data_IF_216024550952
#
_entry.id   IF_216024550952
#
_cell.length_a   1.000
_cell.length_b   1.000
_cell.length_c   1.000
_cell.angle_alpha   90.00
_cell.angle_beta   90.00
_cell.angle_gamma   90.00
#
_symmetry.space_group_name_H-M   'P 1'
#
loop_
_entity.id
_entity.type
_entity.pdbx_description
1 polymer ?
#
# COMPACT_ATOMS: atom_id res chain seq x y z
N UNK A 1 42.07 34.14 -21.03
CA UNK A 1 42.81 33.13 -21.42
C UNK A 1 42.84 32.36 -20.65
N UNK A 2 42.15 31.46 -20.62
CA UNK A 2 41.49 30.59 -19.34
C UNK A 2 41.98 28.95 -20.18
N UNK A 3 42.66 28.50 -18.42
CA UNK A 3 42.99 27.43 -18.48
C UNK A 3 42.04 26.28 -17.79
N UNK A 4 41.77 24.92 -18.26
CA UNK A 4 41.11 24.23 -18.35
C UNK A 4 41.05 23.50 -16.77
N UNK A 5 40.02 23.61 -15.78
CA UNK A 5 39.45 22.67 -14.51
C UNK A 5 38.71 21.25 -14.92
N UNK A 6 39.41 19.94 -14.98
CA UNK A 6 38.56 18.84 -15.46
C UNK A 6 37.75 18.92 -14.12
N UNK A 7 37.07 18.62 -14.17
CA UNK A 7 35.57 18.13 -12.90
C UNK A 7 35.52 16.73 -13.80
N UNK A 8 35.52 15.47 -12.78
CA UNK A 8 34.51 14.62 -13.19
C UNK A 8 33.34 14.56 -13.38
N UNK A 9 32.54 13.87 -13.94
CA UNK A 9 31.01 13.64 -13.23
C UNK A 9 30.39 12.38 -12.47
N UNK A 10 30.25 12.18 -11.51
CA UNK A 10 30.21 11.22 -10.28
C UNK A 10 29.00 10.58 -10.63
N UNK A 11 28.88 9.33 -11.70
CA UNK A 11 27.71 8.82 -12.00
C UNK A 11 27.83 7.65 -11.25
N UNK A 12 26.47 7.51 -10.15
CA UNK A 12 26.04 6.70 -9.85
C UNK A 12 25.78 5.16 -10.44
N UNK A 13 26.34 3.61 -9.84
CA UNK A 13 26.39 2.35 -10.07
C UNK A 13 25.17 2.48 -9.99
N UNK A 14 24.49 1.25 -10.86
CA UNK A 14 23.27 0.73 -10.64
C UNK A 14 23.45 -0.65 -9.38
N UNK A 15 22.62 -0.92 -8.56
CA UNK A 15 22.80 -1.85 -7.71
C UNK A 15 21.74 -3.21 -8.07
N UNK A 16 22.75 -4.33 -9.04
CA UNK A 16 21.45 -5.19 -8.94
C UNK A 16 20.90 -5.57 -8.00
N UNK A 17 19.86 -5.95 -7.82
CA UNK A 17 18.79 -6.60 -7.03
C UNK A 17 19.48 -8.30 -7.64
N UNK A 18 19.55 -9.06 -6.81
CA UNK A 18 19.44 -10.62 -7.68
C UNK A 18 18.01 -10.88 -6.61
N UNK A 19 16.70 -11.07 -7.88
CA UNK A 19 15.76 -11.20 -7.91
C UNK A 19 15.52 -13.03 -7.51
N UNK A 20 15.88 -13.46 -5.99
CA UNK A 20 15.25 -14.59 -5.99
C UNK A 20 14.21 -15.52 -5.75
N UNK A 21 13.92 -15.86 -7.07
CA UNK A 21 12.36 -16.60 -7.95
C UNK A 21 12.66 -18.01 -7.11
N UNK A 22 12.20 -18.55 -5.91
CA UNK A 22 12.22 -19.54 -5.27
C UNK A 22 11.71 -20.22 -6.27
N UNK A 23 11.80 -21.48 -6.99
CA UNK A 23 11.19 -22.69 -7.51
C UNK A 23 10.83 -23.33 -6.36
N UNK A 24 9.72 -23.91 -6.46
CA UNK A 24 9.50 -24.89 -5.19
C UNK A 24 8.92 -26.11 -5.87
N UNK A 25 9.82 -26.95 -6.20
CA UNK A 25 10.20 -28.37 -6.35
C UNK A 25 10.05 -29.20 -5.24
N UNK A 26 8.64 -29.63 -4.79
CA UNK A 26 7.91 -30.76 -4.24
C UNK A 26 9.04 -32.09 -4.35
N UNK A 27 9.55 -32.05 -3.05
CA UNK A 27 10.44 -33.25 -3.59
C UNK A 27 10.15 -34.74 -2.04
N UNK A 28 8.92 -35.50 -2.63
CA UNK A 28 8.40 -36.41 -1.60
C UNK A 28 9.66 -36.72 -0.50
N UNK A 29 9.68 -36.42 0.46
CA UNK A 29 9.91 -37.67 1.97
C UNK A 29 11.42 -38.53 1.22
N UNK A 30 12.17 -37.82 1.74
CA UNK A 30 13.66 -38.81 2.99
C UNK A 30 13.27 -39.13 3.91
N UNK A 31 13.65 -40.56 4.59
CA UNK A 31 13.05 -41.01 5.91
C UNK A 31 14.18 -39.73 7.00
N UNK A 32 13.54 -39.34 7.94
CA UNK A 32 14.42 -38.41 8.82
C UNK A 32 15.50 -39.49 9.39
N UNK A 33 16.76 -38.19 9.57
CA UNK A 33 18.26 -38.81 9.87
C UNK A 33 17.43 -39.40 11.43
N UNK A 34 18.11 -40.51 12.37
CA UNK A 34 18.14 -40.30 13.60
C UNK A 34 18.41 -39.47 14.16
N UNK A 35 17.64 -39.04 15.38
CA UNK A 35 18.44 -38.32 16.47
C UNK A 35 20.02 -38.23 16.48
N UNK A 36 20.71 -37.28 16.19
CA UNK A 36 22.10 -37.09 16.83
C UNK A 36 22.27 -37.00 18.27
N UNK A 37 23.09 -37.89 19.05
CA UNK A 37 23.46 -37.36 20.35
C UNK A 37 24.05 -35.77 20.23
N UNK A 38 23.14 -34.93 20.90
CA UNK A 38 23.60 -33.62 21.07
C UNK A 38 24.48 -33.78 21.54
N UNK A 39 25.57 -33.32 21.35
CA UNK A 39 27.37 -33.16 22.26
C UNK A 39 26.87 -31.86 23.45
N UNK A 40 27.04 -32.32 24.99
CA UNK A 40 26.60 -30.69 25.10
C UNK A 40 27.14 -29.63 24.45
N UNK A 41 26.16 -28.45 24.32
CA UNK A 41 27.28 -27.20 24.37
C UNK A 41 27.52 -26.81 25.27
N UNK A 42 29.63 -25.92 25.54
CA UNK A 42 30.29 -25.18 25.89
C UNK A 42 29.55 -24.69 25.95
N UNK A 43 28.51 -23.53 27.01
CA UNK A 43 28.42 -22.44 27.04
C UNK A 43 28.54 -21.58 28.26
N UNK A 44 29.71 -20.99 28.71
CA UNK A 44 30.33 -20.08 29.82
C UNK A 44 29.09 -19.54 30.84
N UNK A 45 29.21 -20.09 31.71
CA UNK A 45 29.90 -19.50 32.97
C UNK A 45 28.97 -18.41 33.38
N UNK A 46 27.77 -18.72 34.27
CA UNK A 46 26.47 -17.44 34.66
C UNK A 46 26.48 -18.19 35.64
N UNK A 47 27.63 -17.78 36.75
CA UNK A 47 27.52 -17.95 38.32
C UNK A 47 26.27 -17.40 38.81
N UNK A 48 25.31 -17.78 39.10
CA UNK A 48 23.96 -17.83 39.65
C UNK A 48 23.96 -18.94 41.11
N UNK A 49 24.44 -18.53 42.05
CA UNK A 49 24.30 -19.01 43.40
C UNK A 49 23.13 -19.48 43.93
N UNK A 50 22.19 -20.38 43.11
CA UNK A 50 21.16 -21.06 43.56
C UNK A 50 21.35 -22.31 43.80
N UNK A 51 22.01 -23.23 44.85
CA UNK A 51 22.34 -24.54 44.87
C UNK A 51 20.50 -25.30 44.27
N UNK A 52 21.29 -25.47 43.16
CA UNK A 52 20.47 -26.54 42.73
C UNK A 52 20.30 -27.89 43.79
N UNK A 53 19.16 -27.93 44.78
CA UNK A 53 19.13 -28.84 45.85
C UNK A 53 19.02 -29.75 44.80
N UNK A 54 20.59 -30.77 44.75
CA UNK A 54 19.75 -32.32 44.17
C UNK A 54 19.02 -32.46 44.85
N UNK A 55 17.97 -33.58 44.38
CA UNK A 55 16.29 -33.68 44.62
C UNK A 55 16.57 -34.04 45.73
N UNK A 56 15.60 -33.97 46.76
CA UNK A 56 15.47 -34.43 48.26
C UNK A 56 15.44 -35.82 48.24
N UNK A 57 14.83 -36.20 47.18
CA UNK A 57 14.71 -37.94 46.78
C UNK A 57 15.88 -38.92 46.65
N UNK A 58 17.60 -38.49 46.80
CA UNK A 58 18.09 -38.86 46.79
C UNK A 58 19.04 -39.11 47.90
N UNK A 59 18.25 -38.52 48.58
CA UNK A 59 19.30 -38.33 50.15
C UNK A 59 18.19 -39.11 50.83
N UNK A 60 17.05 -38.97 50.86
CA UNK A 60 15.96 -39.45 50.94
C UNK A 60 16.21 -40.85 51.34
N UNK A 61 16.01 -41.57 50.50
CA UNK A 61 16.01 -42.95 49.60
C UNK A 61 17.43 -43.86 50.58
N UNK A 62 18.54 -42.70 50.74
CA UNK A 62 19.74 -43.23 50.86
C UNK A 62 19.56 -43.31 52.35
N UNK A 63 18.87 -42.37 53.11
CA UNK A 63 18.90 -42.86 54.21
C UNK A 63 17.99 -43.60 54.85
N UNK A 64 16.99 -44.39 54.05
CA UNK A 64 15.99 -45.47 54.38
C UNK A 64 16.95 -46.69 54.63
N UNK A 65 18.18 -46.80 54.14
CA UNK A 65 18.79 -48.26 53.59
C UNK A 65 19.73 -48.16 55.22
N UNK A 66 20.37 -47.27 55.81
CA UNK A 66 21.07 -46.90 56.56
C UNK A 66 20.58 -48.17 58.18
N UNK A 67 19.23 -48.09 58.22
CA UNK A 67 18.58 -48.49 59.37
C UNK A 67 18.01 -50.60 59.13
N UNK A 68 18.51 -51.30 57.94
CA UNK A 68 18.10 -52.97 57.84
C UNK A 68 19.73 -53.12 58.04
N UNK A 69 19.77 -53.21 59.18
CA UNK A 69 20.98 -55.05 60.06
C UNK A 69 21.37 -55.43 58.69
N UNK A 70 22.64 -55.38 59.27
CA UNK A 70 23.85 -56.34 58.83
C UNK A 70 23.19 -57.92 59.66
N UNK A 71 22.80 -58.79 59.28
CA UNK A 71 22.10 -60.02 59.35
C UNK A 71 23.74 -60.46 59.13
N UNK A 72 24.42 -60.62 60.30
CA UNK A 72 25.64 -61.53 59.80
C UNK A 72 25.42 -62.81 59.85
N UNK A 73 25.94 -63.53 58.49
CA UNK A 73 26.11 -64.31 58.18
C UNK A 73 26.06 -65.89 59.09
N UNK A 74 25.55 -66.23 60.44
CA UNK A 74 26.17 -67.44 61.29
C UNK A 74 25.96 -68.72 60.25
N UNK A 75 26.75 -68.80 60.12
CA UNK A 75 27.41 -70.49 59.01
C UNK A 75 25.90 -71.54 59.82
N UNK A 76 25.25 -71.15 59.75
CA UNK A 76 24.26 -72.20 59.60
C UNK A 76 24.37 -73.81 59.54
N UNK A 77 24.34 -74.48 60.44
CA UNK A 77 24.80 -75.61 59.98
C UNK A 77 23.41 -76.71 59.24
N UNK A 78 23.15 -75.95 58.28
CA UNK A 78 21.65 -76.84 57.62
C UNK A 78 21.36 -78.43 57.79
N UNK A 79 22.92 -79.10 57.87
CA UNK A 79 22.64 -80.83 58.47
C UNK A 79 23.47 -81.13 59.48
N UNK A 80 22.63 -81.45 60.19
CA UNK A 80 22.95 -82.52 61.45
C UNK A 80 22.90 -83.97 60.94
N UNK A 81 25.02 -84.31 60.78
CA UNK A 81 25.66 -85.53 60.82
C UNK A 81 24.99 -86.50 61.62
N UNK A 82 25.42 -85.97 62.60
CA UNK A 82 25.10 -87.15 64.10
C UNK A 82 23.81 -87.31 64.22
N UNK A 83 23.12 -86.14 64.63
CA UNK A 83 21.57 -87.00 64.56
C UNK A 83 20.72 -87.86 63.79
N UNK A 84 21.13 -87.49 62.78
CA UNK A 84 20.70 -88.65 61.30
C UNK A 84 21.52 -90.09 61.53
N UNK A 85 22.89 -90.22 61.94
CA UNK A 85 23.01 -91.28 62.09
C UNK A 85 22.72 -92.25 63.32
N UNK A 86 22.81 -91.29 64.57
CA UNK A 86 22.50 -92.05 65.67
C UNK A 86 20.60 -92.46 65.53
N UNK A 87 19.80 -91.87 64.69
CA UNK A 87 18.51 -92.11 64.00
C UNK A 87 18.10 -93.54 63.25
N UNK A 88 19.49 -93.27 62.40
CA UNK A 88 19.63 -94.96 61.51
C UNK A 88 20.01 -95.99 62.05
N UNK A 89 20.73 -95.62 63.11
CA UNK A 89 21.43 -96.95 63.98
C UNK A 89 20.25 -97.42 65.37
N UNK A 90 19.68 -96.48 65.79
CA UNK A 90 18.44 -97.05 66.35
C UNK A 90 17.19 -97.39 65.31
N UNK A 91 17.38 -98.01 64.12
CA UNK A 91 16.16 -98.51 63.32
C UNK A 91 16.57 -99.43 62.65
N UNK A 92 18.12 -100.00 63.13
CA UNK A 92 18.07 -101.17 62.75
C UNK A 92 19.58 -101.06 61.28
N UNK A 93 19.72 -100.12 61.27
CA UNK A 93 20.81 -100.49 59.95
C UNK A 93 22.02 -100.14 60.94
N UNK A 94 23.18 -101.01 60.39
CA UNK A 94 24.29 -101.13 60.87
C UNK A 94 25.01 -99.63 60.12
N UNK A 95 25.97 -99.20 61.24
CA UNK A 95 26.69 -97.74 61.36
C UNK A 95 27.32 -98.06 60.05
N UNK A 96 28.18 -98.61 59.46
CA UNK A 96 28.49 -98.68 57.98
C UNK A 96 27.25 -98.30 56.64
N UNK A 97 26.50 -98.61 57.02
CA UNK A 97 25.47 -98.60 55.86
C UNK A 97 24.21 -97.32 56.33
N UNK A 98 24.38 -96.47 57.45
CA UNK A 98 23.89 -95.76 58.37
C UNK A 98 24.90 -94.10 57.31
N UNK A 99 26.26 -94.59 57.65
CA UNK A 99 27.03 -93.97 57.02
C UNK A 99 27.29 -92.94 55.36
N UNK A 100 27.03 -94.44 54.73
CA UNK A 100 26.93 -94.20 53.40
C UNK A 100 25.17 -93.14 53.04
N UNK A 101 24.23 -94.06 53.18
CA UNK A 101 23.28 -93.50 53.46
C UNK A 101 23.47 -91.88 53.72
N UNK A 102 23.56 -91.47 55.05
CA UNK A 102 24.02 -90.22 55.25
C UNK A 102 24.86 -89.14 54.41
N UNK A 103 26.17 -89.92 53.72
CA UNK A 103 26.79 -89.11 52.81
C UNK A 103 26.16 -88.72 51.49
N UNK A 104 25.56 -89.74 51.25
CA UNK A 104 24.40 -89.50 50.01
C UNK A 104 23.78 -88.48 50.26
N UNK A 105 22.68 -88.36 51.29
CA UNK A 105 21.64 -87.28 51.80
C UNK A 105 22.42 -86.04 51.43
N UNK A 106 23.90 -86.22 52.00
CA UNK A 106 24.70 -84.70 52.74
C UNK A 106 25.03 -84.08 51.38
N UNK A 107 25.51 -85.23 50.03
CA UNK A 107 25.98 -84.45 48.79
C UNK A 107 24.35 -84.37 47.71
N UNK A 108 23.48 -85.15 47.97
CA UNK A 108 22.20 -84.74 47.17
C UNK A 108 21.82 -82.92 47.94
N UNK A 109 21.84 -82.99 49.33
CA UNK A 109 21.38 -81.61 50.00
C UNK A 109 22.39 -80.61 49.26
N UNK A 110 24.05 -80.88 49.40
CA UNK A 110 24.81 -79.49 48.71
C UNK A 110 24.07 -79.19 47.51
N UNK A 111 24.33 -80.56 46.57
CA UNK A 111 24.12 -80.05 45.18
C UNK A 111 22.74 -79.40 44.59
N UNK A 112 21.55 -79.62 45.30
CA UNK A 112 20.29 -78.89 45.89
C UNK A 112 20.54 -77.64 46.23
N UNK A 113 21.55 -77.71 47.06
CA UNK A 113 21.65 -75.88 47.88
C UNK A 113 22.55 -75.02 46.89
N UNK A 114 23.41 -75.62 46.20
CA UNK A 114 24.22 -74.68 45.14
C UNK A 114 23.00 -74.98 43.63
N UNK A 115 22.67 -75.47 43.40
CA UNK A 115 21.53 -75.26 42.37
C UNK A 115 20.57 -73.99 42.42
N UNK A 116 20.43 -74.54 44.10
CA UNK A 116 19.10 -72.95 44.63
C UNK A 116 19.74 -71.73 44.76
N UNK A 117 20.83 -71.55 44.78
CA UNK A 117 21.83 -70.73 45.17
C UNK A 117 22.14 -69.62 43.35
N UNK A 118 22.52 -70.44 42.59
CA UNK A 118 22.36 -69.94 41.19
C UNK A 118 20.83 -69.56 40.59
N UNK A 119 19.92 -70.34 41.07
CA UNK A 119 18.23 -69.42 40.42
C UNK A 119 17.93 -68.36 41.83
N UNK A 120 18.66 -68.54 43.09
CA UNK A 120 17.84 -67.29 43.81
C UNK A 120 19.26 -66.22 44.34
N UNK A 121 18.53 -64.77 43.30
CA UNK A 121 19.34 -63.30 43.50
C UNK A 121 19.21 -63.43 44.88
N UNK A 122 20.61 -63.43 45.71
CA UNK A 122 20.86 -62.35 46.92
C UNK A 122 19.58 -61.06 46.29
N UNK A 123 19.03 -61.15 47.80
CA UNK A 123 18.12 -59.94 48.04
C UNK A 123 18.75 -58.71 48.33
N UNK A 124 20.34 -58.62 48.31
CA UNK A 124 21.27 -57.63 47.73
C UNK A 124 20.98 -57.18 46.77
N UNK A 125 21.37 -58.25 45.95
CA UNK A 125 21.63 -57.73 44.60
C UNK A 125 20.50 -57.11 43.91
N UNK A 126 19.21 -57.76 44.10
CA UNK A 126 17.76 -57.11 43.86
C UNK A 126 17.88 -55.89 44.41
N UNK A 127 18.00 -55.41 45.77
CA UNK A 127 18.25 -53.88 46.27
C UNK A 127 19.55 -53.03 45.58
N UNK A 128 20.59 -53.36 45.08
CA UNK A 128 21.21 -52.79 44.63
C UNK A 128 20.87 -52.52 42.72
N UNK A 129 20.27 -53.55 42.20
CA UNK A 129 19.73 -53.23 41.05
C UNK A 129 18.72 -51.84 40.78
N UNK A 130 17.64 -52.35 42.04
CA UNK A 130 16.72 -51.35 41.93
C UNK A 130 17.31 -49.46 42.68
N UNK A 131 18.29 -50.03 43.12
CA UNK A 131 18.98 -48.48 43.49
C UNK A 131 19.17 -47.73 42.21
N UNK A 132 20.32 -48.73 41.06
CA UNK A 132 20.72 -48.27 39.77
C UNK A 132 19.37 -47.72 39.25
N UNK A 133 18.21 -48.02 38.92
CA UNK A 133 16.78 -47.90 38.46
C UNK A 133 16.03 -46.65 38.89
N UNK A 134 16.10 -46.81 40.22
CA UNK A 134 15.97 -45.51 40.43
C UNK A 134 16.19 -44.14 39.99
N UNK A 135 17.74 -44.28 40.34
CA UNK A 135 18.58 -43.23 40.46
C UNK A 135 18.56 -43.22 38.61
N UNK A 136 18.38 -44.19 37.65
CA UNK A 136 18.16 -43.79 36.35
C UNK A 136 16.76 -42.89 35.89
N UNK A 137 15.99 -43.80 36.94
CA UNK A 137 14.40 -43.05 36.81
C UNK A 137 14.58 -41.32 37.39
N UNK A 138 14.82 -41.25 37.70
CA UNK A 138 15.27 -39.64 39.00
C UNK A 138 16.28 -39.01 37.53
N UNK A 139 17.17 -39.30 37.48
CA UNK A 139 17.68 -38.63 35.90
C UNK A 139 17.03 -38.33 34.91
N UNK A 140 16.19 -39.36 34.64
CA UNK A 140 15.12 -39.37 33.23
C UNK A 140 14.15 -38.18 33.81
N UNK A 141 13.57 -38.30 35.12
CA UNK A 141 12.54 -37.42 35.38
C UNK A 141 13.61 -35.85 35.59
N UNK A 142 14.42 -35.62 36.05
CA UNK A 142 14.97 -34.43 35.47
C UNK A 142 15.14 -33.65 34.78
N UNK A 143 15.61 -34.80 33.71
CA UNK A 143 15.74 -34.29 32.12
C UNK A 143 14.90 -34.09 31.66
N UNK A 144 13.81 -34.54 31.26
CA UNK A 144 12.67 -34.26 31.04
C UNK A 144 11.98 -33.04 31.26
N UNK A 145 12.28 -32.36 32.54
CA UNK A 145 11.96 -31.39 33.47
C UNK A 145 12.65 -30.58 33.20
N UNK A 146 13.78 -30.59 32.89
CA UNK A 146 14.94 -29.94 32.41
C UNK A 146 14.32 -29.53 31.42
N UNK A 147 14.44 -30.54 29.77
CA UNK A 147 13.78 -30.04 28.29
C UNK A 147 12.62 -29.27 28.57
N UNK A 148 11.34 -29.91 29.03
CA UNK A 148 9.96 -29.27 29.27
C UNK A 148 10.11 -27.62 29.91
N UNK A 149 11.10 -27.35 30.02
CA UNK A 149 11.31 -25.71 30.59
C UNK A 149 12.03 -25.13 30.03
N UNK A 150 12.73 -25.82 29.45
CA UNK A 150 13.62 -25.42 28.09
C UNK A 150 12.80 -24.88 26.92
N UNK A 151 12.22 -25.82 26.50
CA UNK A 151 10.77 -25.83 25.22
C UNK A 151 9.51 -24.85 25.61
N UNK A 152 9.23 -24.28 26.94
CA UNK A 152 8.14 -23.58 27.54
C UNK A 152 9.20 -22.25 27.42
N UNK A 153 10.28 -21.99 27.32
CA UNK A 153 11.02 -20.97 27.81
C UNK A 153 11.07 -20.78 25.87
N UNK A 154 11.38 -20.97 25.02
CA UNK A 154 11.80 -21.22 23.52
C UNK A 154 10.36 -20.61 23.43
N UNK A 155 8.87 -21.56 23.25
CA UNK A 155 8.04 -20.90 23.10
C UNK A 155 7.43 -19.60 23.64
N UNK A 156 7.81 -19.02 24.79
CA UNK A 156 7.70 -18.29 25.24
C UNK A 156 8.57 -16.89 24.48
N UNK A 157 9.23 -17.01 24.16
CA UNK A 157 10.05 -16.14 23.01
C UNK A 157 9.64 -16.05 22.28
N UNK A 158 9.00 -16.93 21.12
CA UNK A 158 8.77 -17.32 20.06
C UNK A 158 7.50 -16.34 20.30
N UNK A 159 6.44 -16.89 21.46
CA UNK A 159 5.21 -15.77 21.22
C UNK A 159 5.45 -14.59 21.10
N UNK A 160 6.40 -13.91 22.11
CA UNK A 160 6.82 -12.83 22.37
C UNK A 160 7.20 -11.80 20.93
N UNK A 161 8.19 -12.45 20.38
CA UNK A 161 8.49 -12.25 18.84
C UNK A 161 6.97 -12.25 17.95
N UNK A 162 6.27 -12.97 18.13
CA UNK A 162 5.10 -13.07 17.21
C UNK A 162 4.05 -11.86 17.69
N UNK A 163 3.80 -11.50 18.68
CA UNK A 163 3.28 -10.37 19.10
C UNK A 163 3.79 -9.56 19.18
N UNK A 164 5.25 -8.70 19.05
CA UNK A 164 5.93 -7.86 18.73
C UNK A 164 5.29 -7.60 16.98
N UNK A 165 5.68 -8.63 15.91
CA UNK A 165 5.47 -8.54 14.58
C UNK A 165 3.93 -8.14 14.02
N UNK A 166 3.12 -9.16 15.03
CA UNK A 166 1.56 -8.38 15.16
C UNK A 166 1.55 -7.12 15.15
N UNK A 167 1.99 -6.14 16.24
CA UNK A 167 1.60 -5.10 16.58
C UNK A 167 2.20 -4.04 15.92
N UNK A 168 3.57 -4.31 15.62
CA UNK A 168 4.09 -3.88 13.85
C UNK A 168 3.26 -3.26 12.92
N UNK A 169 2.94 -4.92 12.96
CA UNK A 169 2.49 -5.09 11.23
C UNK A 169 0.58 -3.99 11.52
N UNK A 170 0.58 -4.00 12.58
CA UNK A 170 -1.01 -2.90 12.75
C UNK A 170 -0.48 -1.94 12.93
N UNK A 171 0.51 -1.51 13.42
CA UNK A 171 1.26 -0.10 13.15
C UNK A 171 1.28 0.64 11.79
N UNK A 172 1.77 -0.68 11.11
CA UNK A 172 2.49 -0.02 9.48
C UNK A 172 0.78 -0.05 9.13
N UNK A 173 -0.24 -0.84 9.00
CA UNK A 173 -1.24 -0.96 8.19
C UNK A 173 -2.35 0.34 8.35
N UNK A 174 -1.87 1.02 10.18
CA UNK A 174 -2.60 1.74 10.26
C UNK A 174 -1.46 3.64 9.85
N UNK A 175 -0.99 3.33 10.30
CA UNK A 175 0.42 4.55 9.10
C UNK A 175 -0.31 4.41 7.67
N UNK A 176 -0.58 3.17 6.86
CA UNK A 176 -0.70 2.88 5.62
C UNK A 176 -2.55 3.95 5.35
N UNK A 177 -3.13 2.97 6.09
CA UNK A 177 -4.60 4.02 6.34
C UNK A 177 -4.48 5.10 6.62
N UNK A 178 -3.82 5.88 7.50
CA UNK A 178 -3.99 7.33 7.60
C UNK A 178 -3.04 8.20 6.56
N UNK A 179 -1.98 7.62 5.66
CA UNK A 179 -1.33 7.96 4.21
C UNK A 179 -2.41 8.34 4.01
N UNK A 180 -3.31 6.69 3.12
CA UNK A 180 -3.96 6.63 1.98
C UNK A 180 -5.07 7.61 2.31
N UNK A 181 -5.59 8.06 3.46
CA UNK A 181 -6.62 8.73 3.70
C UNK A 181 -6.34 10.53 3.38
N UNK A 182 -4.90 10.66 3.70
CA UNK A 182 -4.57 12.00 3.50
C UNK A 182 -4.77 12.32 2.13
N UNK A 183 -4.18 11.22 1.36
CA UNK A 183 -4.13 11.38 -0.07
C UNK A 183 -5.04 11.35 -1.01
N UNK A 184 -6.34 10.61 -0.38
CA UNK A 184 -7.68 10.33 -0.74
C UNK A 184 -8.01 12.54 -0.84
N UNK A 185 -7.48 12.50 0.90
CA UNK A 185 -8.48 14.03 0.86
C UNK A 185 -7.70 14.81 0.32
N UNK A 186 -6.47 15.15 -0.19
CA UNK A 186 -5.88 15.77 -1.27
C UNK A 186 -6.08 15.96 -2.89
N UNK A 187 -6.36 14.91 -2.88
CA UNK A 187 -6.46 14.72 -4.62
C UNK A 187 -8.10 15.09 -4.28
N UNK A 188 -8.91 14.95 -3.53
CA UNK A 188 -10.69 15.62 -3.73
C UNK A 188 -10.25 16.90 -3.64
N UNK A 189 -9.42 17.72 -2.82
CA UNK A 189 -8.44 18.56 -1.90
C UNK A 189 -8.34 19.89 -3.84
N UNK A 190 -7.42 18.85 -4.48
CA UNK A 190 -7.08 19.68 -5.66
C UNK A 190 -8.38 19.29 -6.42
N UNK A 191 -9.05 18.31 -6.91
CA UNK A 191 -9.65 18.33 -7.95
C UNK A 191 -11.32 19.18 -7.61
N UNK A 192 -11.19 19.68 -6.19
CA UNK A 192 -12.05 20.88 -6.01
C UNK A 192 -11.59 21.88 -6.83
N UNK A 193 -10.42 21.91 -6.45
CA UNK A 193 -9.96 23.44 -6.52
C UNK A 193 -9.50 23.76 -8.26
N UNK A 194 -9.06 22.70 -8.88
CA UNK A 194 -9.09 22.64 -10.36
C UNK A 194 -10.35 22.87 -10.80
N UNK A 195 -11.08 22.46 -10.02
CA UNK A 195 -12.75 22.62 -10.68
C UNK A 195 -13.50 24.20 -11.06
N UNK A 196 -12.89 24.70 -9.85
CA UNK A 196 -13.00 26.27 -9.20
C UNK A 196 -12.35 27.11 -10.29
N UNK A 197 -10.89 26.78 -10.46
CA UNK A 197 -9.70 27.38 -11.27
C UNK A 197 -10.88 27.43 -12.88
N UNK A 198 -11.40 26.47 -13.25
CA UNK A 198 -11.95 25.90 -14.30
C UNK A 198 -12.95 26.30 -14.61
N UNK A 199 -13.84 27.07 -13.69
CA UNK A 199 -14.96 27.62 -13.87
C UNK A 199 -14.92 29.82 -13.54
N UNK A 200 -13.77 29.91 -12.47
CA UNK A 200 -13.11 31.15 -12.81
C UNK A 200 -12.51 31.41 -13.82
N UNK A 201 -12.10 30.53 -14.61
CA UNK A 201 -12.01 30.90 -16.24
C UNK A 201 -12.51 31.02 -17.30
N UNK A 202 -13.84 30.14 -16.88
CA UNK A 202 -15.41 30.17 -17.61
C UNK A 202 -15.36 31.78 -17.32
N UNK A 203 -15.75 32.12 -16.15
CA UNK A 203 -16.19 33.39 -15.57
C UNK A 203 -15.78 34.35 -16.47
N UNK A 204 -14.22 34.75 -16.50
CA UNK A 204 -13.53 35.47 -16.75
C UNK A 204 -13.31 35.66 -18.70
N UNK A 205 -13.76 34.47 -19.09
CA UNK A 205 -13.95 34.26 -20.64
C UNK A 205 -15.41 34.46 -21.08
N UNK A 206 -16.51 34.43 -20.26
CA UNK A 206 -17.81 35.15 -20.40
C UNK A 206 -17.59 36.78 -20.12
N UNK A 207 -16.97 36.84 -19.13
CA UNK A 207 -16.50 38.95 -18.99
C UNK A 207 -15.84 39.13 -19.83
N UNK A 208 -14.79 38.43 -20.73
CA UNK A 208 -14.34 39.07 -21.82
C UNK A 208 -15.05 39.43 -22.77
N UNK A 209 -16.11 38.18 -23.37
CA UNK A 209 -16.73 37.80 -24.34
C UNK A 209 -18.13 39.24 -24.49
N UNK A 210 -18.46 39.51 -23.38
CA UNK A 210 -19.52 40.21 -22.87
C UNK A 210 -18.92 42.18 -22.72
N UNK A 211 -17.87 42.13 -22.78
CA UNK A 211 -16.76 43.30 -22.77
C UNK A 211 -16.85 43.21 -24.25
N UNK A 212 -16.03 42.68 -25.12
CA UNK A 212 -16.39 42.45 -26.66
C UNK A 212 -17.54 42.60 -27.30
N UNK A 213 -18.73 42.03 -26.59
CA UNK A 213 -20.43 42.79 -27.10
C UNK A 213 -20.64 43.87 -27.02
N UNK A 214 -20.00 44.33 -25.97
CA UNK A 214 -20.59 45.88 -25.65
C UNK A 214 -19.68 46.53 -26.38
N UNK A 215 -18.57 46.65 -26.45
CA UNK A 215 -17.63 47.19 -27.52
C UNK A 215 -18.30 47.34 -28.64
N UNK A 216 -18.96 46.37 -29.75
CA UNK A 216 -19.18 45.58 -30.98
C UNK A 216 -20.33 46.40 -31.10
N UNK A 217 -21.32 46.70 -29.85
CA UNK A 217 -22.55 46.89 -29.93
C UNK A 217 -22.47 48.83 -30.17
N UNK A 218 -21.04 49.24 -29.56
CA UNK A 218 -20.78 50.78 -29.47
C UNK A 218 -20.42 50.97 -31.05
N UNK A 219 -19.41 49.94 -31.73
CA UNK A 219 -18.91 50.32 -33.11
C UNK A 219 -20.56 50.67 -33.88
N UNK A 220 -21.12 49.24 -33.88
CA UNK A 220 -22.35 49.43 -34.25
C UNK A 220 -23.92 50.44 -34.06
N UNK A 221 -23.30 51.18 -33.43
CA UNK A 221 -24.54 52.57 -32.76
C UNK A 221 -23.80 53.63 -33.47
N UNK A 222 -21.96 53.72 -33.46
CA UNK A 222 -21.59 54.49 -34.21
C UNK A 222 -21.87 54.50 -35.56
N UNK A 223 -21.53 53.34 -36.42
CA UNK A 223 -21.63 53.15 -37.78
C UNK A 223 -23.37 53.54 -38.27
N UNK A 224 -24.40 53.41 -37.04
CA UNK A 224 -25.69 53.38 -37.15
C UNK A 224 -26.04 55.26 -37.36
N UNK A 225 -24.97 56.12 -36.26
CA UNK A 225 -25.41 57.34 -36.54
C UNK A 225 -24.46 58.07 -37.83
N UNK A 226 -23.16 57.54 -38.35
CA UNK A 226 -22.67 57.47 -39.52
C UNK A 226 -23.47 57.35 -40.51
N UNK A 227 -24.50 56.23 -40.53
CA UNK A 227 -25.12 56.52 -42.05
C UNK A 227 -26.32 57.39 -42.06
N UNK A 228 -27.46 57.45 -40.59
CA UNK A 228 -28.26 58.64 -40.54
C UNK A 228 -27.45 59.85 -40.83
N UNK A 229 -26.15 60.52 -40.28
CA UNK A 229 -26.02 61.23 -40.97
C UNK A 229 -25.39 61.19 -42.19
N UNK A 230 -25.28 60.61 -43.11
CA UNK A 230 -24.75 60.37 -44.61
C UNK A 230 -25.95 60.59 -45.26
N UNK A 231 -27.08 59.65 -44.48
CA UNK A 231 -28.60 59.94 -45.73
C UNK A 231 -29.45 61.29 -45.39
N UNK A 232 -29.20 62.18 -44.29
CA UNK A 232 -29.05 63.66 -43.99
C UNK A 232 -28.61 64.28 -44.93
N UNK A 233 -27.34 64.41 -44.90
CA UNK A 233 -26.68 65.23 -46.10
C UNK A 233 -27.01 65.03 -47.26
N UNK A 234 -27.21 63.38 -48.28
CA UNK A 234 -27.46 63.24 -48.87
C UNK A 234 -29.25 63.89 -49.51
N UNK A 235 -29.99 63.22 -48.30
CA UNK A 235 -31.46 63.90 -48.71
C UNK A 235 -31.46 65.41 -48.70
N UNK A 236 -30.68 66.23 -47.88
CA UNK A 236 -30.80 67.57 -48.10
C UNK A 236 -29.86 67.90 -49.06
N UNK A 237 -29.09 67.33 -49.48
CA UNK A 237 -27.79 67.81 -51.20
C UNK A 237 -29.06 68.17 -52.13
N UNK A 238 -30.10 66.34 -51.88
CA UNK A 238 -31.06 66.12 -53.27
C UNK A 238 -32.46 67.11 -53.03
N UNK A 239 -32.55 67.74 -52.01
CA UNK A 239 -33.63 68.82 -52.09
C UNK A 239 -32.82 70.19 -52.32
N UNK A 240 -31.76 70.69 -52.28
CA UNK A 240 -31.35 71.70 -52.93
C UNK A 240 -31.19 71.66 -54.45
N UNK A 241 -30.46 70.48 -54.74
CA UNK A 241 -30.57 69.93 -56.38
C UNK A 241 -32.06 70.03 -57.17
N UNK A 242 -32.75 69.39 -56.32
CA UNK A 242 -34.35 69.50 -57.30
C UNK A 242 -34.83 71.39 -56.94
N UNK A 243 -34.22 71.52 -55.89
CA UNK A 243 -34.65 73.35 -55.48
C UNK A 243 -34.37 74.29 -56.65
N UNK A 244 -32.74 73.95 -57.09
CA UNK A 244 -32.07 74.93 -57.80
C UNK A 244 -32.45 74.48 -59.27
N UNK A 245 -33.01 73.10 -59.79
CA UNK A 245 -33.94 72.66 -61.04
C UNK A 245 -35.05 73.20 -61.01
N UNK A 246 -35.89 73.40 -59.82
CA UNK A 246 -36.94 73.97 -59.99
C UNK A 246 -37.07 75.49 -60.39
N UNK A 247 -35.89 76.09 -59.63
CA UNK A 247 -36.16 77.88 -59.65
C UNK A 247 -35.23 78.21 -61.01
N UNK A 248 -33.83 77.34 -62.09
CA UNK A 248 -33.83 77.36 -62.75
C UNK A 248 -34.76 77.22 -64.35
N UNK A 249 -35.24 76.43 -63.95
CA UNK A 249 -37.02 75.88 -64.68
C UNK A 249 -38.01 77.06 -64.72
N UNK A 250 -38.47 77.60 -63.72
CA UNK A 250 -39.10 78.61 -63.74
C UNK A 250 -38.16 79.83 -64.32
N UNK A 251 -37.04 80.23 -64.12
CA UNK A 251 -36.21 81.45 -64.40
C UNK A 251 -36.65 81.54 -66.04
N UNK A 252 -36.46 80.48 -66.16
CA UNK A 252 -35.98 79.74 -68.18
C UNK A 252 -37.82 80.14 -68.70
N UNK A 253 -38.19 79.48 -67.53
CA UNK A 253 -39.87 80.09 -67.99
C UNK A 253 -40.50 81.44 -68.12
N UNK A 254 -39.49 81.66 -66.64
CA UNK A 254 -40.42 83.49 -67.05
C UNK A 254 -39.34 84.46 -68.20
N UNK A 255 -38.44 84.61 -68.47
CA UNK A 255 -37.23 85.03 -69.39
C UNK A 255 -37.60 84.59 -70.62
N UNK A 256 -38.43 83.06 -71.19
CA UNK A 256 -39.25 82.91 -72.18
C UNK A 256 -40.33 83.58 -72.20
N UNK A 257 -41.17 83.71 -71.20
CA UNK A 257 -42.38 84.87 -71.31
C UNK A 257 -41.97 86.49 -71.29
N UNK A 258 -40.92 86.57 -70.93
CA UNK A 258 -40.69 88.16 -70.69
C UNK A 258 -40.33 88.46 -72.58
N UNK A 259 -39.23 86.70 -73.13
CA UNK A 259 -38.56 87.13 -74.52
C UNK A 259 -40.08 87.41 -75.48
N UNK A 260 -41.10 86.69 -75.19
CA UNK A 260 -42.80 86.54 -75.43
C UNK A 260 -43.19 87.64 -76.17
N UNK A 261 -43.52 88.49 -74.66
CA UNK A 261 -43.93 89.74 -74.56
C UNK A 261 -42.85 91.12 -75.50
N UNK A 262 -42.36 91.05 -75.18
CA UNK A 262 -41.30 91.83 -75.68
C UNK A 262 -41.62 91.61 -77.54
N UNK A 263 -41.28 90.41 -77.70
CA UNK A 263 -41.66 90.59 -79.26
C UNK A 263 -43.49 90.79 -79.95
N UNK A 264 -44.08 90.68 -78.64
CA UNK A 264 -45.47 90.91 -79.00
C UNK A 264 -45.29 92.17 -78.58
N UNK A 265 -45.25 93.10 -77.97
CA UNK A 265 -45.00 94.93 -77.78
C UNK A 265 -44.29 95.13 -79.16
N UNK A 266 -43.08 94.74 -79.30
CA UNK A 266 -42.25 94.77 -80.64
C UNK A 266 -43.11 95.05 -82.13
N UNK A 267 -44.10 93.87 -82.42
CA UNK A 267 -45.19 93.47 -82.95
C UNK A 267 -45.81 94.74 -83.02
N UNK A 268 -46.78 95.15 -81.73
CA UNK A 268 -47.24 96.06 -81.82
C UNK A 268 -47.10 97.69 -82.36
N UNK A 269 -45.48 97.80 -81.59
CA UNK A 269 -44.65 99.11 -81.92
C UNK A 269 -44.54 98.83 -83.52
N UNK A 270 -44.06 98.25 -84.41
CA UNK A 270 -44.46 97.93 -85.78
C UNK A 270 -45.84 98.26 -86.34
N UNK A 271 -46.67 97.48 -85.99
CA UNK A 271 -47.88 98.05 -86.64
C UNK A 271 -47.92 99.85 -85.98
N UNK A 272 -47.66 100.44 -84.91
CA UNK A 272 -47.96 101.81 -84.99
C UNK A 272 -47.14 102.73 -86.06
N UNK A 273 -45.70 101.94 -86.26
CA UNK A 273 -45.10 102.40 -87.34
C UNK A 273 -45.35 102.24 -88.66
N UNK A 274 -46.30 100.99 -89.20
CA UNK A 274 -47.10 101.18 -90.28
C UNK A 274 -48.07 101.56 -90.39
N UNK A 275 -48.84 102.05 -89.33
CA UNK A 275 -50.09 102.96 -89.54
C UNK A 275 -49.58 104.33 -89.69
N UNK A 276 -48.47 105.18 -89.11
CA UNK A 276 -47.86 106.06 -89.17
C UNK A 276 -47.35 106.45 -90.81
N UNK A 277 -46.91 105.51 -91.21
CA UNK A 277 -46.25 105.48 -92.64
C UNK A 277 -47.04 105.15 -93.82
N UNK A 278 -48.73 104.74 -93.37
CA UNK A 278 -50.01 104.84 -93.62
C UNK A 278 -50.40 106.21 -93.98
N UNK A 279 -50.43 106.88 -93.02
CA UNK A 279 -50.43 108.09 -91.90
C UNK A 279 -50.24 108.97 -93.32
N UNK A 280 -48.64 108.80 -93.65
CA UNK A 280 -47.88 109.49 -94.07
C UNK A 280 -47.88 109.37 -96.22
N UNK A 281 -47.91 108.00 -96.37
CA UNK A 281 -48.37 108.25 -97.86
C UNK A 281 -50.04 108.53 -97.73
N UNK A 282 -50.61 108.81 -97.41
CA UNK A 282 -51.90 109.50 -97.82
C UNK A 282 -51.67 110.65 -97.82
N UNK A 283 -50.42 111.53 -97.34
CA UNK A 283 -50.50 113.00 -97.43
C UNK A 283 -49.86 113.81 -98.97
N UNK A 284 -49.13 112.65 -99.83
CA UNK A 284 -48.03 113.07 -100.78
C UNK A 284 -49.04 112.72 -102.32
N UNK A 285 -50.24 113.00 -102.19
CA UNK A 285 -50.87 112.67 -103.81
C UNK A 285 -52.05 113.52 -103.39
N UNK A 286 -52.17 114.59 -103.52
CA UNK A 286 -53.02 115.28 -103.93
C UNK A 286 -52.82 117.06 -104.07
N UNK A 287 -51.99 117.14 -105.01
CA UNK A 287 -51.97 118.34 -105.45
C UNK A 287 -50.71 118.81 -106.48
N UNK A 288 -50.92 117.60 -107.83
CA UNK A 288 -51.60 118.97 -108.72
C UNK A 288 -50.63 119.65 -109.58
N UNK A 289 -50.54 119.64 -111.21
CA UNK A 289 -51.31 118.88 -112.41
C UNK A 289 -50.36 119.02 -113.44
N UNK A 290 -50.39 118.71 -114.53
CA UNK A 290 -50.75 118.80 -116.25
C UNK A 290 -49.49 117.69 -116.91
N UNK A 291 -50.12 117.21 -117.88
CA UNK A 291 -51.07 117.48 -119.07
C UNK A 291 -52.41 116.57 -119.04
#
# INVERSE_FOLDING_TARGET
MFYIRSIRPKTIIPRSTPSLKRTVTYEPSKPFPPPQPTRPVEMLDQKNDKKIAMSPTLDAVAEDMSHKKNVSFRQSHHFDTYKLLTQLESQGFSRKQAEVIMKGIKFRLRECTASMKQQLLLSSDLENESYLFKAALSELRTEIQVLRRNDMQMLQSELTLLTREVDILEQRLNEGIATMKNDIQMDMNNRKNETREDQKTMDMKIQEINNKFTIRLGDIRTEIEAVRWETIWKGMTGVCLAGLTIATLGYLLTRYTARKADRIRLEEERKRKRLQEEANRAGTLDMEVIY
#
